data_IF_896247136505
#
_entry.id   IF_896247136505
#
_cell.length_a   1.000
_cell.length_b   1.000
_cell.length_c   1.000
_cell.angle_alpha   90.00
_cell.angle_beta   90.00
_cell.angle_gamma   90.00
#
_symmetry.space_group_name_H-M   'P 1'
#
loop_
_entity.id
_entity.type
_entity.pdbx_description
1 polymer ?
#
# COMPACT_ATOMS: atom_id res chain seq x y z
N UNK A 1 -16.10 35.38 100.43
CA UNK A 1 -16.37 33.97 100.53
C UNK A 1 -15.90 34.04 98.64
N UNK A 2 -15.23 32.71 99.14
CA UNK A 2 -15.15 31.39 98.57
C UNK A 2 -15.33 31.44 97.40
N UNK A 3 -14.50 30.42 96.34
CA UNK A 3 -14.05 29.22 96.31
C UNK A 3 -13.39 28.70 95.48
N UNK A 4 -11.76 28.64 95.58
CA UNK A 4 -11.26 27.99 94.59
C UNK A 4 -11.73 26.61 93.89
N UNK A 5 -10.90 26.39 92.78
CA UNK A 5 -11.19 25.56 91.93
C UNK A 5 -9.87 25.45 90.79
N UNK A 6 -9.28 24.31 91.19
CA UNK A 6 -7.74 23.58 91.13
C UNK A 6 -8.61 22.87 89.58
N UNK A 7 -8.18 23.14 88.89
CA UNK A 7 -8.56 21.42 87.87
C UNK A 7 -6.98 21.50 87.13
N UNK A 8 -6.24 20.50 87.66
CA UNK A 8 -5.47 20.03 87.01
C UNK A 8 -5.30 19.16 85.64
N UNK A 9 -5.22 20.17 84.76
CA UNK A 9 -5.25 19.16 83.47
C UNK A 9 -3.56 18.39 83.45
N UNK A 10 -3.83 17.04 83.29
CA UNK A 10 -2.88 16.09 82.87
C UNK A 10 -2.48 16.45 81.50
N UNK A 11 -1.35 16.45 81.13
CA UNK A 11 -0.95 16.95 79.79
C UNK A 11 -0.80 15.14 79.19
N UNK A 12 -1.76 14.31 78.81
CA UNK A 12 -1.56 13.16 78.09
C UNK A 12 -0.80 13.13 76.85
N UNK A 13 0.64 12.86 76.67
CA UNK A 13 1.74 13.05 75.48
C UNK A 13 1.18 12.32 74.82
N UNK A 14 1.26 12.98 73.95
CA UNK A 14 0.17 11.67 72.58
C UNK A 14 1.51 11.17 71.72
N UNK A 15 1.96 10.36 72.01
CA UNK A 15 2.10 9.43 71.18
C UNK A 15 2.14 9.50 69.48
N UNK A 16 3.47 10.22 69.39
CA UNK A 16 3.81 10.65 67.78
C UNK A 16 3.73 9.42 67.06
N UNK A 17 3.50 9.10 65.78
CA UNK A 17 2.97 8.29 64.88
C UNK A 17 3.93 7.16 64.41
N UNK A 18 4.38 5.78 64.40
CA UNK A 18 4.94 5.08 64.30
C UNK A 18 5.03 4.85 62.30
N UNK A 19 4.39 5.97 61.43
CA UNK A 19 4.47 5.94 60.16
C UNK A 19 5.67 6.51 59.62
N UNK A 20 6.30 7.18 60.43
CA UNK A 20 7.70 7.34 59.91
C UNK A 20 8.79 6.10 59.64
N UNK A 21 8.76 4.84 60.34
CA UNK A 21 9.30 3.63 60.30
C UNK A 21 8.70 2.78 59.15
N UNK A 22 7.74 2.68 58.73
CA UNK A 22 6.78 2.18 58.16
C UNK A 22 7.42 2.53 56.56
N UNK A 23 7.38 3.88 56.42
CA UNK A 23 7.45 4.67 54.90
C UNK A 23 9.03 4.22 54.71
N UNK A 24 10.04 4.15 55.73
CA UNK A 24 11.50 3.99 55.64
C UNK A 24 11.53 2.42 54.90
N UNK A 25 11.25 1.85 55.64
CA UNK A 25 11.23 0.48 55.56
C UNK A 25 10.84 -0.09 54.05
N UNK A 26 9.28 0.26 53.64
CA UNK A 26 8.85 0.31 52.29
C UNK A 26 9.71 0.86 51.42
N UNK A 27 10.23 2.00 51.48
CA UNK A 27 11.47 2.53 50.24
C UNK A 27 12.65 1.56 50.38
N UNK A 28 13.28 0.79 51.61
CA UNK A 28 14.34 0.12 51.23
C UNK A 28 13.87 -1.67 50.44
N UNK A 29 12.57 -1.38 51.09
CA UNK A 29 12.19 -3.01 50.24
C UNK A 29 11.97 -2.83 48.18
N UNK A 30 11.45 -1.68 48.45
CA UNK A 30 11.25 -1.10 47.05
C UNK A 30 12.40 -1.02 46.34
N UNK A 31 13.49 -0.65 46.79
CA UNK A 31 14.92 -0.56 45.97
C UNK A 31 15.94 -1.84 46.30
N UNK A 32 14.92 -2.68 47.31
CA UNK A 32 15.87 -4.09 47.69
C UNK A 32 15.38 -4.72 46.11
N UNK A 33 13.79 -4.80 45.63
CA UNK A 33 13.25 -5.53 44.78
C UNK A 33 13.45 -5.06 43.35
N UNK A 34 13.95 -3.27 43.23
CA UNK A 34 14.59 -3.02 41.85
C UNK A 34 15.87 -3.65 41.67
N UNK A 35 17.03 -3.64 42.95
CA UNK A 35 18.07 -4.55 42.54
C UNK A 35 18.24 -6.03 42.24
N UNK A 36 17.17 -6.10 42.88
CA UNK A 36 17.17 -7.37 42.36
C UNK A 36 16.49 -8.04 41.07
N UNK A 37 15.49 -7.38 40.60
CA UNK A 37 15.02 -7.16 39.29
C UNK A 37 16.35 -6.74 38.32
N UNK A 38 17.06 -6.38 38.27
CA UNK A 38 18.37 -5.86 37.83
C UNK A 38 19.38 -6.86 37.91
N UNK A 39 19.53 -7.67 38.58
CA UNK A 39 20.78 -8.67 38.82
C UNK A 39 19.55 -9.97 38.26
N UNK A 40 18.85 -10.29 38.35
CA UNK A 40 17.79 -10.97 37.72
C UNK A 40 17.78 -11.18 36.27
N UNK A 41 17.47 -9.74 35.51
CA UNK A 41 17.28 -9.66 34.76
C UNK A 41 18.59 -9.68 33.38
N UNK A 42 20.16 -9.40 34.53
CA UNK A 42 21.34 -9.68 34.17
C UNK A 42 21.74 -11.09 34.25
N UNK A 43 21.52 -11.82 35.01
CA UNK A 43 21.80 -13.34 35.20
C UNK A 43 21.38 -13.81 33.86
N UNK A 44 19.60 -13.66 33.77
CA UNK A 44 19.02 -14.07 32.12
C UNK A 44 19.76 -13.64 31.03
N UNK A 45 20.17 -12.16 31.09
CA UNK A 45 21.21 -11.60 29.97
C UNK A 45 22.78 -12.40 29.97
N UNK A 46 22.92 -12.90 30.77
CA UNK A 46 24.63 -13.66 31.27
C UNK A 46 24.28 -14.89 30.57
N UNK A 47 22.91 -15.94 31.48
CA UNK A 47 22.74 -17.25 30.84
C UNK A 47 23.02 -17.42 28.91
N UNK A 48 21.88 -16.42 28.62
CA UNK A 48 21.48 -16.45 27.22
C UNK A 48 22.58 -15.67 26.22
N UNK A 49 23.71 -14.80 26.58
CA UNK A 49 24.28 -15.07 25.96
C UNK A 49 26.00 -16.13 26.46
N UNK A 50 25.68 -16.58 27.55
CA UNK A 50 26.89 -17.82 27.94
C UNK A 50 26.15 -18.94 27.23
N UNK A 51 25.06 -19.41 26.89
CA UNK A 51 24.07 -20.63 26.07
C UNK A 51 24.37 -20.27 24.54
N UNK A 52 25.71 -19.83 24.10
CA UNK A 52 25.69 -19.15 22.63
C UNK A 52 27.06 -19.86 22.32
N UNK A 53 27.72 -21.03 23.72
CA UNK A 53 28.98 -21.74 23.34
C UNK A 53 28.57 -23.08 23.30
N UNK A 54 28.31 -23.71 21.85
CA UNK A 54 28.83 -25.41 21.82
C UNK A 54 26.86 -26.37 22.24
N UNK A 55 26.27 -26.05 21.22
CA UNK A 55 25.64 -27.09 20.57
C UNK A 55 26.12 -27.42 19.60
N UNK A 56 27.64 -27.83 19.08
CA UNK A 56 27.93 -28.42 17.86
C UNK A 56 27.62 -30.22 17.95
N UNK A 57 26.47 -29.89 17.83
CA UNK A 57 25.95 -31.40 17.26
C UNK A 57 26.62 -31.95 15.82
N UNK A 58 27.45 -32.53 16.04
CA UNK A 58 28.32 -32.92 14.60
C UNK A 58 26.90 -33.72 14.39
N UNK A 59 26.34 -33.43 13.37
CA UNK A 59 25.72 -34.24 12.41
C UNK A 59 27.21 -34.56 11.81
N UNK A 60 27.51 -35.41 11.30
CA UNK A 60 28.84 -36.17 10.50
C UNK A 60 27.51 -36.53 9.11
N UNK A 61 26.64 -35.93 8.73
CA UNK A 61 26.04 -36.19 7.06
C UNK A 61 27.34 -35.50 6.47
N UNK A 62 28.15 -36.41 5.73
CA UNK A 62 29.62 -36.34 4.35
C UNK A 62 28.08 -35.69 3.29
N UNK A 63 27.10 -34.90 3.50
CA UNK A 63 27.00 -34.06 2.30
C UNK A 63 27.28 -33.01 1.81
N UNK A 64 28.08 -33.13 0.58
CA UNK A 64 28.59 -31.96 0.14
C UNK A 64 27.60 -31.08 -0.19
N UNK A 65 27.23 -30.44 0.52
CA UNK A 65 25.86 -29.34 -0.35
C UNK A 65 27.06 -28.64 -1.20
N UNK A 66 26.45 -29.43 -2.78
CA UNK A 66 26.64 -28.85 -3.89
C UNK A 66 25.95 -27.37 -3.82
N UNK A 67 26.79 -26.17 -3.80
CA UNK A 67 25.86 -25.10 -4.14
C UNK A 67 25.77 -24.99 -5.53
N UNK A 68 24.45 -25.92 -6.31
CA UNK A 68 23.41 -25.79 -7.10
C UNK A 68 23.40 -24.29 -7.22
N UNK A 69 23.69 -23.60 -7.88
CA UNK A 69 23.44 -22.39 -9.05
C UNK A 69 22.19 -22.15 -9.93
N UNK A 70 21.21 -22.52 -9.28
CA UNK A 70 19.84 -22.87 -10.04
C UNK A 70 19.67 -21.36 -11.10
N UNK A 71 19.95 -21.04 -12.50
CA UNK A 71 19.65 -19.75 -13.04
C UNK A 71 18.85 -20.24 -13.83
N UNK A 72 17.60 -20.99 -13.06
CA UNK A 72 16.20 -21.16 -13.24
C UNK A 72 15.51 -19.73 -14.15
N UNK A 73 15.65 -19.37 -14.91
CA UNK A 73 15.14 -18.87 -15.99
C UNK A 73 13.28 -19.48 -16.33
N UNK A 74 12.57 -18.99 -16.30
CA UNK A 74 11.18 -20.07 -16.24
C UNK A 74 10.95 -18.51 -17.63
N UNK A 75 9.76 -19.05 -18.36
CA UNK A 75 8.76 -18.39 -18.93
C UNK A 75 8.07 -17.11 -18.52
N UNK A 76 7.77 -17.74 -17.31
CA UNK A 76 6.98 -16.43 -15.71
C UNK A 76 8.60 -15.29 -15.76
N UNK A 77 9.74 -15.71 -15.61
CA UNK A 77 10.42 -14.79 -14.99
C UNK A 77 10.79 -14.13 -16.63
N UNK A 78 11.13 -14.62 -17.24
CA UNK A 78 11.29 -13.40 -18.45
C UNK A 78 10.13 -12.37 -18.86
N UNK A 79 8.73 -13.01 -18.62
CA UNK A 79 7.63 -12.28 -18.98
C UNK A 79 8.07 -11.08 -17.56
N UNK A 80 8.43 -11.29 -16.64
CA UNK A 80 8.50 -10.03 -15.71
C UNK A 80 9.44 -9.51 -16.13
N UNK A 81 10.80 -9.80 -16.46
CA UNK A 81 11.93 -9.10 -16.40
C UNK A 81 11.53 -7.57 -17.83
N UNK A 82 10.22 -8.46 -18.98
CA UNK A 82 9.98 -7.94 -20.34
C UNK A 82 9.28 -6.61 -19.19
N UNK A 83 8.11 -6.69 -18.53
CA UNK A 83 7.28 -6.20 -18.28
C UNK A 83 7.17 -5.15 -16.85
N UNK A 84 7.75 -5.72 -15.88
CA UNK A 84 8.02 -4.74 -14.88
C UNK A 84 8.52 -3.25 -14.62
N UNK A 85 9.73 -3.03 -15.57
CA UNK A 85 10.03 -1.51 -15.86
C UNK A 85 9.18 -0.42 -16.20
N UNK A 86 7.75 -1.47 -17.35
CA UNK A 86 7.22 -0.43 -17.54
C UNK A 86 6.02 -0.10 -16.43
N UNK A 87 6.04 -0.60 -15.19
CA UNK A 87 4.86 -0.38 -14.82
C UNK A 87 5.18 0.11 -13.26
N UNK A 88 5.02 1.25 -13.15
CA UNK A 88 4.99 2.25 -11.77
C UNK A 88 4.20 2.62 -11.20
N UNK A 89 4.78 3.33 -9.91
CA UNK A 89 3.89 3.28 -8.91
C UNK A 89 3.42 4.96 -9.25
N UNK A 90 2.07 5.12 -8.52
CA UNK A 90 1.08 6.33 -8.80
C UNK A 90 0.72 6.55 -7.63
N UNK A 91 1.64 8.05 -6.96
CA UNK A 91 1.29 8.34 -5.29
C UNK A 91 0.22 9.80 -5.93
N UNK A 92 -0.80 9.88 -4.73
CA UNK A 92 -1.67 10.84 -5.12
C UNK A 92 -1.49 11.54 -3.52
N UNK A 93 -1.43 13.22 -3.91
CA UNK A 93 -1.31 14.11 -2.47
C UNK A 93 -2.54 15.00 -2.54
N UNK A 94 -3.37 15.31 -1.67
CA UNK A 94 -4.36 15.74 -1.02
C UNK A 94 -4.03 16.86 -0.10
N UNK A 95 -4.39 18.14 -0.10
CA UNK A 95 -4.10 19.31 0.09
C UNK A 95 -5.11 19.51 1.85
N UNK A 96 -4.79 18.77 2.56
CA UNK A 96 -5.25 19.05 3.78
C UNK A 96 -5.32 20.51 4.71
N UNK A 97 -6.66 21.12 4.70
CA UNK A 97 -6.73 21.94 6.03
C UNK A 97 -6.95 21.46 7.12
N UNK A 98 -5.28 22.05 7.91
CA UNK A 98 -5.58 21.36 9.39
C UNK A 98 -6.31 22.99 10.04
N UNK A 99 -7.73 22.82 10.18
CA UNK A 99 -8.25 23.56 10.79
C UNK A 99 -8.20 23.37 12.31
N UNK A 100 -6.94 23.75 13.25
CA UNK A 100 -6.37 23.82 14.20
C UNK A 100 -7.40 24.72 14.79
N UNK A 101 -8.38 24.09 15.78
CA UNK A 101 -9.10 25.28 17.15
C UNK A 101 -8.47 26.28 18.15
N UNK A 102 -7.50 26.94 17.23
CA UNK A 102 -6.62 27.67 18.28
C UNK A 102 -6.77 28.94 17.98
N UNK A 103 -7.01 30.08 18.58
CA UNK A 103 -7.38 31.06 18.61
C UNK A 103 -6.09 31.91 18.40
N UNK A 104 -5.87 32.66 17.27
CA UNK A 104 -5.31 33.88 16.74
C UNK A 104 -3.77 33.06 15.70
N UNK A 105 -4.41 33.12 14.87
CA UNK A 105 -2.71 33.61 14.13
C UNK A 105 -3.58 33.17 12.45
N UNK A 106 -3.40 34.23 11.76
CA UNK A 106 -4.15 33.77 10.31
C UNK A 106 -3.44 33.21 8.92
N UNK A 107 -2.48 32.34 9.42
CA UNK A 107 -1.61 31.53 8.80
C UNK A 107 -1.79 30.03 8.40
N UNK A 108 -2.74 29.79 7.12
CA UNK A 108 -3.49 28.81 6.55
C UNK A 108 -2.49 28.88 6.14
N UNK A 109 -1.48 27.36 6.29
CA UNK A 109 -0.66 26.57 5.93
C UNK A 109 -1.47 25.26 5.67
N UNK A 110 -1.54 25.39 4.10
CA UNK A 110 -2.44 24.05 3.20
C UNK A 110 -0.65 22.84 3.11
N UNK A 111 -1.15 22.13 4.05
CA UNK A 111 0.63 20.93 3.47
C UNK A 111 -0.07 19.44 2.97
N UNK A 112 0.27 19.62 1.99
CA UNK A 112 0.39 18.62 0.97
C UNK A 112 0.32 16.97 1.44
N UNK A 113 -0.79 16.13 1.87
CA UNK A 113 -0.36 15.04 2.09
C UNK A 113 -0.55 13.78 1.74
N UNK A 114 0.41 13.17 1.35
CA UNK A 114 -0.06 12.03 0.74
C UNK A 114 -0.88 11.23 1.19
N UNK A 115 -1.92 11.14 0.14
CA UNK A 115 -3.16 10.18 0.54
C UNK A 115 -3.93 9.00 0.32
N UNK A 116 -3.07 8.44 -0.82
CA UNK A 116 -3.42 7.42 -1.50
C UNK A 116 -2.35 6.52 -2.57
N UNK A 117 -2.13 5.75 -2.97
CA UNK A 117 -1.29 5.06 -4.04
C UNK A 117 -1.84 4.46 -4.73
N UNK A 118 -1.75 3.63 -5.91
CA UNK A 118 -2.16 2.73 -7.07
C UNK A 118 -1.33 2.17 -7.82
N UNK A 119 -1.07 1.82 -8.84
CA UNK A 119 -0.24 1.19 -10.00
C UNK A 119 -0.57 2.57 -11.38
N UNK A 120 0.25 2.04 -12.91
CA UNK A 120 0.29 2.89 -13.84
C UNK A 120 1.06 2.14 -14.14
N UNK A 121 1.17 2.00 -15.86
CA UNK A 121 1.43 1.34 -16.87
C UNK A 121 1.94 2.21 -17.70
N UNK A 122 3.03 2.25 -18.14
CA UNK A 122 3.75 2.87 -19.53
C UNK A 122 3.58 2.12 -20.58
N UNK A 123 2.30 3.17 -20.92
CA UNK A 123 2.18 2.62 -22.58
C UNK A 123 2.17 3.89 -24.07
N UNK A 124 2.95 4.75 -24.15
CA UNK A 124 3.43 5.44 -25.03
C UNK A 124 4.37 6.54 -24.44
N UNK A 125 5.20 6.72 -25.40
CA UNK A 125 6.55 7.76 -25.38
C UNK A 125 6.25 8.77 -26.77
N UNK A 126 6.52 9.87 -26.52
CA UNK A 126 5.75 10.72 -27.65
C UNK A 126 6.53 11.85 -27.34
N UNK A 127 7.91 12.23 -27.96
CA UNK A 127 8.90 12.82 -27.90
C UNK A 127 9.38 12.85 -26.46
N UNK A 128 9.17 13.74 -25.71
CA UNK A 128 9.60 14.14 -24.31
C UNK A 128 9.05 13.99 -23.28
N UNK A 129 7.56 13.55 -23.93
CA UNK A 129 6.46 13.36 -22.90
C UNK A 129 6.39 11.32 -22.63
N UNK A 130 6.03 10.99 -21.54
CA UNK A 130 5.65 9.86 -21.52
C UNK A 130 4.11 9.69 -20.85
N UNK A 131 3.52 8.66 -21.43
CA UNK A 131 1.93 8.90 -20.80
C UNK A 131 1.79 7.15 -20.37
N UNK A 132 1.09 7.22 -19.44
CA UNK A 132 0.86 6.32 -18.37
C UNK A 132 -0.78 6.16 -17.91
N UNK A 133 -1.51 4.86 -18.45
CA UNK A 133 -2.50 4.59 -17.65
C UNK A 133 -2.73 4.34 -16.17
N UNK A 134 -3.77 5.08 -16.22
CA UNK A 134 -4.20 3.98 -14.50
C UNK A 134 -5.65 4.30 -13.79
N UNK A 135 -6.10 4.10 -12.81
CA UNK A 135 -7.13 4.35 -12.70
C UNK A 135 -7.94 5.26 -12.39
N UNK A 136 -8.59 5.79 -12.61
CA UNK A 136 -9.57 7.10 -12.41
C UNK A 136 -9.34 7.13 -10.95
N UNK A 137 -10.32 5.97 -10.31
CA UNK A 137 -10.18 6.02 -8.36
C UNK A 137 -8.86 6.36 -7.82
N UNK A 138 -7.92 6.31 -8.70
CA UNK A 138 -6.60 5.77 -7.68
C UNK A 138 -6.71 7.55 -7.69
N UNK A 139 -6.92 8.26 -8.55
CA UNK A 139 -6.54 9.96 -8.91
C UNK A 139 -7.27 10.81 -8.44
N UNK A 140 -9.00 10.14 -8.68
CA UNK A 140 -9.76 11.12 -7.82
C UNK A 140 -9.29 11.92 -6.86
N UNK A 141 -9.85 13.58 -6.73
CA UNK A 141 -9.63 14.19 -6.23
C UNK A 141 -8.29 14.83 -5.27
N UNK A 142 -7.28 14.17 -6.44
CA UNK A 142 -5.57 14.29 -5.91
C UNK A 142 -5.62 15.76 -6.42
N UNK A 143 -4.92 16.67 -5.61
CA UNK A 143 -4.50 18.12 -6.08
C UNK A 143 -3.13 17.71 -6.50
N UNK A 144 -1.94 16.56 -6.36
CA UNK A 144 -1.11 16.53 -7.13
C UNK A 144 -0.73 15.09 -7.42
N UNK A 145 -0.10 14.54 -8.18
CA UNK A 145 0.14 13.17 -8.41
C UNK A 145 1.83 13.39 -9.04
N UNK A 146 1.93 11.93 -8.28
CA UNK A 146 3.62 11.69 -8.45
C UNK A 146 3.34 10.27 -9.42
N UNK A 147 4.72 10.29 -10.05
CA UNK A 147 4.93 8.92 -10.93
C UNK A 147 6.39 8.14 -10.33
N UNK A 148 6.06 7.06 -9.74
CA UNK A 148 7.20 6.47 -9.17
C UNK A 148 7.74 5.03 -10.34
N UNK A 149 9.33 5.41 -10.79
CA UNK A 149 9.44 4.33 -11.76
C UNK A 149 10.69 3.40 -10.81
N UNK A 150 10.46 2.44 -11.84
CA UNK A 150 11.38 1.31 -11.37
C UNK A 150 12.83 1.63 -10.85
N UNK A 151 13.43 3.01 -10.98
CA UNK A 151 14.81 3.09 -10.09
C UNK A 151 14.39 4.02 -8.94
N UNK A 152 13.35 4.12 -8.58
CA UNK A 152 13.24 4.56 -7.54
C UNK A 152 12.79 6.49 -7.56
N UNK A 153 12.96 6.88 -8.98
CA UNK A 153 12.64 8.42 -9.21
C UNK A 153 11.22 8.53 -9.19
N UNK A 154 10.96 9.95 -8.81
CA UNK A 154 9.89 10.67 -8.62
C UNK A 154 9.79 11.80 -9.32
N UNK A 155 8.70 10.94 -10.33
CA UNK A 155 7.98 12.44 -11.35
C UNK A 155 6.98 12.83 -11.26
N UNK A 156 6.50 14.61 -11.39
CA UNK A 156 5.18 15.15 -11.01
C UNK A 156 5.36 14.66 -12.28
N UNK A 157 3.34 14.06 -12.27
CA UNK A 157 2.73 14.02 -13.40
C UNK A 157 1.52 14.86 -13.75
N UNK A 158 0.98 14.96 -14.68
CA UNK A 158 -0.15 16.15 -15.13
C UNK A 158 -0.98 14.96 -15.40
N UNK A 159 -2.23 15.68 -15.03
CA UNK A 159 -3.40 14.64 -15.66
C UNK A 159 -4.08 15.03 -16.99
N UNK A 160 -3.70 14.25 -17.77
CA UNK A 160 -4.25 14.75 -19.06
C UNK A 160 -5.89 14.77 -18.94
N UNK A 161 -6.35 13.71 -18.62
CA UNK A 161 -7.71 13.65 -18.19
C UNK A 161 -8.50 12.42 -17.75
N UNK A 162 -9.43 11.84 -17.14
CA UNK A 162 -10.41 10.95 -16.80
C UNK A 162 -11.41 10.48 -17.10
N UNK A 163 -12.09 9.16 -17.26
CA UNK A 163 -13.20 9.01 -17.18
C UNK A 163 -13.52 8.08 -16.38
N UNK A 164 -14.67 8.58 -15.69
CA UNK A 164 -15.37 7.67 -14.26
C UNK A 164 -15.95 6.54 -14.82
N UNK A 165 -16.79 6.25 -15.42
CA UNK A 165 -17.56 5.23 -16.32
C UNK A 165 -16.63 4.08 -16.88
N UNK A 166 -15.51 4.28 -17.31
CA UNK A 166 -14.82 3.64 -17.80
C UNK A 166 -13.18 2.86 -16.16
N UNK A 167 -13.50 3.83 -15.48
CA UNK A 167 -12.49 3.57 -14.48
C UNK A 167 -10.99 4.43 -15.49
N UNK A 168 -10.82 5.23 -16.06
CA UNK A 168 -9.27 5.00 -16.95
C UNK A 168 -9.23 6.30 -16.30
N UNK A 169 -7.72 6.52 -16.28
CA UNK A 169 -7.23 7.93 -16.40
C UNK A 169 -5.75 7.61 -17.04
N UNK A 170 -5.71 8.79 -18.01
CA UNK A 170 -4.06 8.94 -18.37
C UNK A 170 -3.31 10.59 -17.48
N UNK A 171 -2.18 10.11 -17.44
CA UNK A 171 -1.31 10.94 -16.73
C UNK A 171 -0.30 11.12 -17.67
N UNK A 172 0.99 11.94 -17.71
CA UNK A 172 1.67 12.44 -18.88
C UNK A 172 2.70 12.94 -17.72
N UNK A 173 3.87 12.48 -17.65
CA UNK A 173 5.04 13.23 -16.89
C UNK A 173 6.25 13.32 -17.97
N UNK A 174 7.65 14.11 -17.80
CA UNK A 174 8.50 14.04 -18.32
C UNK A 174 10.10 13.89 -17.63
N UNK A 175 10.33 12.33 -17.97
CA UNK A 175 11.56 11.82 -16.79
C UNK A 175 12.70 12.76 -18.02
N UNK A 176 13.53 12.18 -17.06
CA UNK A 176 15.42 12.84 -17.52
C UNK A 176 16.04 11.23 -18.08
N UNK A 177 15.40 10.31 -17.74
CA UNK A 177 15.88 8.66 -18.06
C UNK A 177 15.18 8.43 -18.90
N UNK A 178 15.89 6.86 -19.95
CA UNK A 178 15.22 6.31 -20.34
C UNK A 178 13.89 5.19 -19.55
N UNK A 179 12.71 5.32 -20.24
CA UNK A 179 11.62 4.60 -19.75
C UNK A 179 11.20 3.54 -20.49
N UNK A 180 11.00 2.38 -19.90
CA UNK A 180 10.49 0.91 -20.68
C UNK A 180 8.98 1.33 -21.14
N UNK A 181 8.49 1.21 -22.52
CA UNK A 181 7.13 0.83 -23.12
C UNK A 181 6.44 -0.21 -22.93
N UNK A 182 5.64 -0.57 -22.31
CA UNK A 182 4.80 -1.78 -22.25
C UNK A 182 4.75 -2.24 -23.89
N UNK A 183 4.67 -3.76 -24.72
CA UNK A 183 4.02 -4.14 -26.05
C UNK A 183 2.49 -4.33 -25.18
N UNK A 184 1.48 -3.72 -26.10
CA UNK A 184 0.21 -4.02 -26.22
C UNK A 184 -0.03 -4.88 -26.59
N UNK A 185 -1.19 -6.14 -26.17
CA UNK A 185 -1.75 -6.95 -26.43
C UNK A 185 -3.03 -6.51 -27.56
N UNK A 186 -3.71 -8.30 -27.22
CA UNK A 186 -5.39 -7.63 -28.00
C UNK A 186 -5.99 -8.65 -27.18
N UNK A 187 -6.78 -8.37 -25.91
CA UNK A 187 -8.05 -8.75 -25.23
C UNK A 187 -8.98 -9.67 -25.82
N UNK A 188 -9.26 -9.23 -26.78
CA UNK A 188 -10.40 -9.84 -27.41
C UNK A 188 -9.95 -11.45 -28.24
N UNK A 189 -8.61 -11.21 -28.18
CA UNK A 189 -7.78 -12.83 -28.20
C UNK A 189 -8.02 -13.81 -27.39
N UNK A 190 -7.92 -13.05 -25.76
CA UNK A 190 -7.85 -13.84 -24.91
C UNK A 190 -8.57 -15.24 -24.69
N UNK A 191 -8.06 -16.12 -24.11
CA UNK A 191 -8.97 -17.46 -23.82
C UNK A 191 -9.09 -17.56 -22.27
N UNK A 192 -10.38 -18.44 -21.81
CA UNK A 192 -10.62 -18.75 -20.73
C UNK A 192 -9.65 -20.24 -20.44
N UNK A 193 -8.51 -19.70 -19.23
CA UNK A 193 -7.74 -20.62 -18.51
C UNK A 193 -5.97 -20.31 -19.55
N UNK A 194 -6.10 -19.26 -20.04
CA UNK A 194 -4.55 -18.10 -20.30
C UNK A 194 -3.92 -18.26 -19.15
N UNK A 195 -2.90 -18.13 -19.21
CA UNK A 195 -2.22 -17.72 -17.86
C UNK A 195 -1.54 -16.13 -18.20
N UNK A 196 -1.88 -15.45 -17.04
CA UNK A 196 -1.58 -14.10 -16.47
C UNK A 196 -0.96 -13.59 -15.73
N UNK A 197 -0.32 -12.55 -15.67
CA UNK A 197 0.51 -11.86 -14.70
C UNK A 197 -0.56 -10.70 -14.19
N UNK A 198 -0.30 -10.46 -13.28
CA UNK A 198 -0.96 -9.03 -12.73
C UNK A 198 0.76 -8.78 -11.98
N UNK A 199 0.89 -7.09 -12.44
CA UNK A 199 2.05 -6.49 -12.18
C UNK A 199 1.57 -5.23 -11.75
N UNK A 200 1.98 -4.83 -10.56
CA UNK A 200 1.49 -3.58 -9.65
C UNK A 200 2.62 -3.37 -8.01
N UNK A 201 1.91 -1.94 -7.95
CA UNK A 201 3.50 -1.49 -6.59
C UNK A 201 2.04 -1.04 -5.76
N UNK A 202 1.73 -1.73 -4.88
CA UNK A 202 0.66 -2.61 -4.04
C UNK A 202 1.36 -1.69 -2.28
N UNK A 203 0.63 -1.00 -1.04
CA UNK A 203 0.87 -0.73 -0.58
C UNK A 203 1.80 0.80 -0.68
N UNK A 204 2.18 1.12 -1.96
CA UNK A 204 3.45 2.17 -2.75
C UNK A 204 4.97 1.24 -2.17
N UNK A 205 5.49 2.35 -2.50
CA UNK A 205 6.89 2.18 -3.26
C UNK A 205 8.16 1.12 -2.25
N UNK A 206 7.63 0.35 -1.23
CA UNK A 206 7.87 -0.17 -0.17
C UNK A 206 8.17 -1.89 -0.94
N UNK A 207 6.75 -2.05 -1.83
CA UNK A 207 6.57 -3.35 -2.73
C UNK A 207 6.26 -3.03 -4.35
N UNK A 208 6.73 -1.87 -4.73
CA UNK A 208 6.92 -1.63 -6.18
C UNK A 208 7.57 -3.01 -6.87
N UNK A 209 6.83 -3.46 -7.82
CA UNK A 209 7.20 -4.76 -8.99
C UNK A 209 6.66 -5.66 -8.60
N UNK A 210 5.41 -5.60 -7.27
CA UNK A 210 4.42 -7.18 -6.98
C UNK A 210 4.12 -7.97 -8.18
N UNK A 211 4.22 -9.36 -8.55
CA UNK A 211 3.87 -9.56 -9.46
C UNK A 211 2.93 -10.87 -8.56
N UNK A 212 1.97 -11.27 -9.49
CA UNK A 212 0.91 -12.16 -8.89
C UNK A 212 0.79 -13.09 -10.20
N UNK A 213 0.46 -14.48 -10.38
CA UNK A 213 0.02 -15.23 -11.33
C UNK A 213 -1.20 -15.94 -10.78
N UNK A 214 -1.92 -15.83 -12.01
CA UNK A 214 -3.32 -16.91 -11.98
C UNK A 214 -3.25 -16.71 -13.50
N UNK A 215 -4.84 -17.19 -14.23
CA UNK A 215 -5.29 -17.36 -15.28
C UNK A 215 -7.25 -16.23 -15.40
N UNK A 216 -7.10 -16.20 -16.42
CA UNK A 216 -8.16 -15.68 -17.46
C UNK A 216 -9.27 -16.70 -17.15
N UNK A 217 -10.15 -16.08 -15.76
CA UNK A 217 -11.30 -16.79 -15.48
C UNK A 217 -12.23 -16.81 -16.16
N UNK A 218 -12.66 -15.59 -17.17
CA UNK A 218 -13.53 -15.25 -17.37
C UNK A 218 -13.23 -13.59 -18.58
N UNK A 219 -13.77 -13.74 -20.22
CA UNK A 219 -13.59 -13.04 -20.69
C UNK A 219 -14.22 -11.49 -20.74
N UNK A 220 -15.35 -12.29 -20.83
CA UNK A 220 -16.90 -11.00 -21.26
C UNK A 220 -17.56 -11.22 -19.70
N UNK A 221 -17.10 -10.46 -18.47
CA UNK A 221 -17.87 -10.70 -17.66
C UNK A 221 -18.29 -8.92 -17.48
N UNK A 222 -19.60 -9.17 -17.01
CA UNK A 222 -20.49 -7.52 -16.68
C UNK A 222 -20.70 -7.57 -15.40
N UNK A 223 -19.87 -6.47 -14.79
CA UNK A 223 -20.24 -6.11 -13.54
C UNK A 223 -20.72 -4.84 -13.57
N UNK A 224 -21.28 -4.81 -12.52
CA UNK A 224 -22.34 -3.34 -12.30
C UNK A 224 -21.66 -2.56 -11.56
N UNK A 225 -21.75 -0.76 -11.63
CA UNK A 225 -20.96 -0.12 -10.65
C UNK A 225 -22.25 0.84 -10.07
N UNK A 226 -21.97 1.06 -8.98
CA UNK A 226 -22.36 2.12 -8.54
C UNK A 226 -21.39 3.47 -7.94
N UNK A 227 -21.19 4.36 -9.09
CA UNK A 227 -20.74 5.14 -9.28
C UNK A 227 -20.87 6.39 -8.24
N UNK A 228 -21.58 7.01 -7.19
CA UNK A 228 -22.18 7.78 -6.44
C UNK A 228 -22.25 7.34 -4.69
N UNK A 229 -21.99 6.19 -4.58
CA UNK A 229 -22.19 5.41 -3.29
C UNK A 229 -23.66 5.51 -2.34
N UNK A 230 -24.67 5.66 -3.61
CA UNK A 230 -26.07 5.27 -3.45
C UNK A 230 -26.77 4.61 -3.12
N UNK A 231 -25.81 2.77 -3.00
CA UNK A 231 -26.10 1.82 -3.24
C UNK A 231 -27.21 1.51 -4.78
N UNK A 232 -27.24 1.91 -5.84
CA UNK A 232 -27.75 1.92 -7.06
C UNK A 232 -26.81 1.60 -7.88
N UNK A 233 -26.51 0.27 -8.88
CA UNK A 233 -25.86 0.49 -10.19
C UNK A 233 -26.66 1.58 -11.28
N UNK A 234 -25.59 2.32 -11.56
CA UNK A 234 -24.88 3.32 -12.27
C UNK A 234 -25.26 2.57 -13.39
N UNK A 235 -24.11 2.22 -14.07
CA UNK A 235 -23.16 1.57 -15.04
C UNK A 235 -22.64 0.02 -15.31
N UNK A 236 -22.84 -0.40 -16.62
CA UNK A 236 -22.52 -1.90 -16.59
C UNK A 236 -21.48 -1.73 -17.32
N UNK A 237 -19.79 -2.58 -16.68
CA UNK A 237 -18.87 -2.48 -17.45
C UNK A 237 -18.69 -4.20 -17.84
N UNK A 238 -18.08 -4.19 -19.00
CA UNK A 238 -17.59 -5.26 -19.43
C UNK A 238 -15.91 -5.40 -18.51
N UNK A 239 -15.44 -6.66 -18.19
CA UNK A 239 -14.34 -6.79 -17.39
C UNK A 239 -13.80 -8.37 -17.64
N UNK A 240 -12.26 -8.47 -17.53
CA UNK A 240 -11.64 -9.59 -17.09
C UNK A 240 -11.90 -10.24 -15.91
N UNK A 241 -12.00 -11.17 -15.81
CA UNK A 241 -12.09 -12.07 -14.80
C UNK A 241 -11.09 -12.99 -14.49
N UNK A 242 -9.92 -12.63 -13.24
CA UNK A 242 -8.73 -13.32 -13.27
C UNK A 242 -8.96 -14.02 -11.59
N UNK A 243 -7.95 -15.34 -11.28
CA UNK A 243 -7.85 -15.42 -10.09
C UNK A 243 -6.07 -14.95 -9.78
N UNK A 244 -5.62 -14.42 -10.06
CA UNK A 244 -4.53 -14.01 -9.78
C UNK A 244 -4.78 -12.36 -8.89
N UNK A 245 -4.26 -12.82 -8.20
CA UNK A 245 -4.40 -12.10 -6.83
C UNK A 245 -4.28 -10.32 -7.06
N UNK A 246 -5.47 -9.64 -6.48
CA UNK A 246 -5.47 -8.44 -6.67
C UNK A 246 -6.00 -7.59 -5.96
N UNK A 247 -4.94 -6.81 -4.95
CA UNK A 247 -4.96 -6.43 -3.76
C UNK A 247 -4.81 -4.75 -3.85
N UNK A 248 -5.41 -4.36 -2.82
CA UNK A 248 -4.86 -2.30 -2.66
C UNK A 248 -3.43 -2.15 -2.66
N UNK A 249 -3.46 -1.05 -4.20
CA UNK A 249 -2.51 -0.66 -4.92
C UNK A 249 -1.87 -1.47 -6.09
N UNK A 250 -2.49 -2.82 -6.44
CA UNK A 250 -2.47 -3.07 -7.75
C UNK A 250 -3.11 -2.67 -8.89
N UNK A 251 -4.31 -1.35 -8.19
CA UNK A 251 -5.36 -0.78 -9.62
C UNK A 251 -4.67 -0.04 -10.28
N UNK A 252 -4.77 -0.31 -11.48
CA UNK A 252 -4.26 0.71 -12.20
C UNK A 252 -2.90 -0.01 -12.67
N UNK A 253 -2.40 -0.72 -12.28
CA UNK A 253 -1.66 -1.55 -12.85
C UNK A 253 -2.05 -2.76 -14.03
N UNK A 254 -0.58 -3.51 -14.30
CA UNK A 254 -0.88 -4.14 -15.99
C UNK A 254 -1.12 -5.79 -15.45
N UNK A 255 -1.92 -6.22 -16.07
CA UNK A 255 -2.66 -7.82 -16.43
C UNK A 255 -1.81 -8.08 -17.80
N UNK A 256 -0.50 -8.93 -17.83
CA UNK A 256 -0.59 -9.49 -18.73
C UNK A 256 -0.09 -10.83 -19.42
N UNK A 257 -0.18 -11.04 -20.92
CA UNK A 257 -0.26 -12.33 -20.72
C UNK A 257 1.16 -12.80 -21.05
N UNK A 258 1.41 -14.21 -21.27
CA UNK A 258 2.50 -15.11 -21.47
C UNK A 258 3.75 -14.97 -22.26
N UNK A 259 3.32 -13.03 -23.18
CA UNK A 259 4.60 -12.62 -24.41
C UNK A 259 4.97 -11.83 -23.70
N UNK A 260 4.01 -11.18 -22.38
CA UNK A 260 4.50 -9.69 -21.80
C UNK A 260 3.95 -8.35 -22.61
N UNK A 261 2.89 -9.00 -22.73
CA UNK A 261 1.91 -8.21 -23.61
C UNK A 261 0.90 -7.53 -22.81
N UNK A 262 0.51 -6.62 -22.92
CA UNK A 262 -0.58 -5.71 -21.48
C UNK A 262 -1.87 -6.44 -22.53
N UNK A 263 -2.51 -6.88 -21.58
CA UNK A 263 -3.85 -7.20 -22.05
C UNK A 263 -5.01 -6.97 -20.97
N UNK A 264 -4.46 -6.09 -20.01
CA UNK A 264 -5.72 -5.07 -19.20
C UNK A 264 -4.83 -4.51 -18.16
N UNK A 265 -5.92 -4.00 -17.71
CA UNK A 265 -5.30 -2.85 -16.56
C UNK A 265 -6.13 -3.03 -15.24
N UNK A 266 -5.41 -3.84 -14.43
CA UNK A 266 -6.17 -4.14 -12.95
C UNK A 266 -6.38 -3.56 -12.18
N UNK A 267 -8.01 -4.00 -11.83
CA UNK A 267 -8.88 -3.17 -10.87
C UNK A 267 -9.36 -3.82 -9.85
N UNK A 268 -9.56 -3.07 -8.71
CA UNK A 268 -10.03 -3.55 -7.56
C UNK A 268 -11.09 -3.05 -7.33
N UNK A 269 -11.37 -1.49 -7.75
CA UNK A 269 -13.13 -1.38 -7.51
C UNK A 269 -14.22 -2.38 -7.95
N UNK A 270 -14.14 -3.57 -8.37
CA UNK A 270 -14.76 -4.11 -8.76
C UNK A 270 -14.72 -5.81 -8.00
N UNK A 271 -13.44 -5.59 -7.27
CA UNK A 271 -13.11 -7.13 -6.64
C UNK A 271 -13.66 -7.04 -5.20
N UNK A 272 -14.81 -7.98 -4.86
CA UNK A 272 -15.36 -8.00 -3.50
C UNK A 272 -14.20 -8.53 -2.59
N UNK A 273 -13.61 -7.89 -1.69
CA UNK A 273 -12.88 -8.27 -0.23
C UNK A 273 -13.00 -9.48 0.21
N UNK A 274 -14.02 -10.48 0.12
CA UNK A 274 -14.55 -11.01 1.18
C UNK A 274 -14.63 -12.59 0.17
N UNK A 275 -14.12 -12.04 -0.97
CA UNK A 275 -14.26 -13.04 -1.81
C UNK A 275 -12.71 -13.34 -2.57
N UNK A 276 -12.22 -14.35 -2.21
CA UNK A 276 -10.76 -14.76 -2.52
C UNK A 276 -11.03 -15.34 -3.77
N UNK A 277 -10.05 -15.13 -4.99
CA UNK A 277 -9.67 -15.57 -6.32
C UNK A 277 -10.54 -14.95 -7.31
N UNK A 278 -11.26 -13.97 -6.90
CA UNK A 278 -11.96 -13.00 -7.70
C UNK A 278 -11.57 -11.38 -8.43
N UNK A 279 -10.14 -11.49 -9.04
CA UNK A 279 -9.98 -10.34 -9.51
C UNK A 279 -10.36 -9.68 -10.54
N UNK A 280 -10.03 -8.45 -10.88
CA UNK A 280 -10.75 -8.11 -12.40
C UNK A 280 -10.09 -7.24 -12.75
N UNK A 281 -9.87 -6.96 -14.07
CA UNK A 281 -9.10 -6.02 -15.28
C UNK A 281 -9.93 -5.90 -15.98
N UNK A 282 -9.85 -4.13 -16.18
CA UNK A 282 -10.29 -3.28 -17.56
C UNK A 282 -9.64 -4.00 -19.08
N UNK A 283 -10.14 -4.33 -19.78
CA UNK A 283 -9.81 -5.11 -21.37
C UNK A 283 -8.93 -3.74 -22.17
N UNK A 284 -7.94 -4.27 -22.27
CA UNK A 284 -6.64 -3.15 -22.71
C UNK A 284 -7.54 -2.45 -24.40
N UNK A 285 -8.22 -3.35 -25.01
CA UNK A 285 -8.60 -2.67 -26.29
C UNK A 285 -9.89 -1.66 -25.58
N UNK A 286 -10.53 -1.73 -24.48
CA UNK A 286 -11.31 -0.68 -24.34
C UNK A 286 -10.52 0.57 -23.62
N UNK A 287 -9.34 0.06 -23.18
CA UNK A 287 -8.86 1.23 -22.61
C UNK A 287 -8.30 2.13 -23.27
N UNK A 288 -7.89 1.17 -24.33
CA UNK A 288 -6.42 2.51 -25.44
C UNK A 288 -8.35 3.42 -26.10
N UNK A 289 -8.89 2.76 -26.27
CA UNK A 289 -9.94 3.00 -27.09
C UNK A 289 -10.19 4.51 -26.19
N UNK A 290 -10.17 4.79 -25.11
CA UNK A 290 -10.81 5.44 -23.81
C UNK A 290 -9.45 6.95 -23.44
N UNK A 291 -8.25 5.96 -23.70
CA UNK A 291 -6.92 6.66 -23.96
C UNK A 291 -7.00 7.53 -24.90
N UNK A 292 -7.25 7.13 -26.09
CA UNK A 292 -7.09 7.76 -27.53
C UNK A 292 -8.03 9.26 -27.41
N UNK A 293 -9.23 9.18 -26.41
CA UNK A 293 -10.46 10.26 -26.38
C UNK A 293 -9.43 10.83 -25.27
N UNK A 294 -9.31 10.73 -24.55
CA UNK A 294 -8.66 11.52 -23.20
C UNK A 294 -7.44 12.76 -23.92
N UNK A 295 -6.56 11.43 -24.35
CA UNK A 295 -5.50 12.17 -25.49
C UNK A 295 -5.97 13.42 -26.72
N UNK A 296 -6.66 12.90 -27.40
CA UNK A 296 -7.38 13.98 -28.57
C UNK A 296 -8.40 14.97 -27.21
N UNK A 297 -9.27 14.82 -26.81
CA UNK A 297 -10.59 15.86 -26.59
C UNK A 297 -9.85 15.90 -24.78
N UNK A 298 -9.19 15.79 -24.13
CA UNK A 298 -9.20 15.72 -22.89
C UNK A 298 -10.47 15.06 -21.73
N UNK A 299 -11.21 13.95 -22.03
CA UNK A 299 -12.46 13.58 -21.75
C UNK A 299 -12.83 12.74 -23.10
N UNK A 300 -13.82 11.88 -22.41
CA UNK A 300 -14.66 10.67 -23.25
C UNK A 300 -15.96 11.50 -23.52
N UNK A 301 -16.83 11.25 -24.30
CA UNK A 301 -17.76 11.40 -24.84
C UNK A 301 -18.49 10.09 -24.59
N UNK A 302 -19.90 10.26 -23.43
CA UNK A 302 -20.55 8.88 -23.22
C UNK A 302 -22.30 9.48 -24.37
N UNK A 303 -23.05 8.88 -24.88
CA UNK A 303 -23.88 9.17 -25.87
C UNK A 303 -24.83 8.99 -24.65
N UNK A 304 -25.49 10.46 -24.10
CA UNK A 304 -26.92 10.46 -23.36
C UNK A 304 -27.88 10.33 -23.99
N UNK A 305 -28.61 9.25 -23.42
CA UNK A 305 -30.28 9.06 -23.79
C UNK A 305 -31.13 10.01 -23.47
N UNK A 306 -31.53 10.65 -24.21
CA UNK A 306 -32.33 12.13 -23.53
C UNK A 306 -33.81 11.49 -23.82
#
# INVERSE_FOLDING_TARGET
MNEDNNNNFILVDEDKPKEKKWKKIVKILLVVAIVCSFAMNGYVFYNMMSSSSDSTTTVTNKGTVKQVNYDVKTDTTSVVEKASDSVVGVVVYKNTTNNAFGFGDNSSSSSETQSGSGSGVVYDQTGKYTYIITNHHVIDGANKVQVVFSNNEYVDAEVVGSDEYSDVAILRCQPSFDVSVIDLGDSDLLDKGETVLAIGSPLGIQYSGTVTQGIVSATDRTVSVDLNDDKVDDWDMNVIQTDAAINPGNSGGALVNMKGELVGITNMKFSDESVEGMGFAIPINDVITVAEQIRTNGKVSHPVIG
#
